data_IF_097184807868
#
_entry.id   IF_097184807868
#
_cell.length_a   1.000
_cell.length_b   1.000
_cell.length_c   1.000
_cell.angle_alpha   90.00
_cell.angle_beta   90.00
_cell.angle_gamma   90.00
#
_symmetry.space_group_name_H-M   'P 1'
#
loop_
_entity.id
_entity.type
_entity.pdbx_description
1 polymer ?
#
# COMPACT_ATOMS: atom_id res chain seq x y z
N UNK A 1 -9.09 6.44 20.56
CA UNK A 1 -8.91 4.67 19.80
C UNK A 1 -9.31 4.22 21.27
N UNK A 2 -10.08 2.87 20.31
CA UNK A 2 -10.33 1.60 20.96
C UNK A 2 -8.91 0.84 21.84
N UNK A 3 -7.76 1.21 20.98
CA UNK A 3 -6.61 0.73 21.81
C UNK A 3 -5.83 1.94 22.47
N UNK A 4 -4.93 1.61 23.61
CA UNK A 4 -3.90 2.58 23.98
C UNK A 4 -2.67 2.44 23.09
N UNK A 5 -2.93 1.14 21.71
CA UNK A 5 -1.70 0.77 21.29
C UNK A 5 -2.26 1.63 19.86
N UNK A 6 -1.26 2.67 19.02
CA UNK A 6 -1.91 3.41 17.69
C UNK A 6 -0.28 3.53 17.39
N UNK A 7 -0.48 3.03 16.11
CA UNK A 7 0.19 2.94 15.04
C UNK A 7 0.31 4.41 13.82
N UNK A 8 1.31 5.32 14.24
CA UNK A 8 1.30 6.75 12.69
C UNK A 8 1.96 6.82 12.18
N UNK A 9 2.25 6.83 11.05
CA UNK A 9 2.45 6.70 9.58
C UNK A 9 2.90 8.32 9.26
N UNK A 10 3.40 9.25 9.24
CA UNK A 10 3.94 10.43 8.37
C UNK A 10 4.72 10.08 7.63
N UNK A 11 4.76 11.27 6.41
CA UNK A 11 4.65 11.26 4.88
C UNK A 11 4.86 12.67 4.82
N UNK A 12 6.64 13.00 4.26
CA UNK A 12 6.83 14.10 4.24
C UNK A 12 7.16 14.33 2.06
N UNK A 13 6.78 14.89 2.12
CA UNK A 13 6.61 14.88 0.19
C UNK A 13 8.33 15.63 0.12
N UNK A 14 8.60 14.83 -1.25
CA UNK A 14 9.71 15.16 -1.78
C UNK A 14 9.74 15.40 -3.01
N UNK A 15 10.14 16.84 -3.85
CA UNK A 15 9.97 16.80 -5.09
C UNK A 15 10.94 16.89 -5.78
N UNK A 16 12.45 17.07 -5.63
CA UNK A 16 13.67 16.53 -6.11
C UNK A 16 14.46 16.59 -5.13
N UNK A 17 15.59 16.01 -5.32
CA UNK A 17 16.82 15.94 -4.69
C UNK A 17 17.51 16.86 -3.45
N UNK A 18 16.89 17.86 -4.09
CA UNK A 18 17.34 19.58 -3.07
C UNK A 18 16.73 19.76 -2.18
N UNK A 19 14.89 19.17 -2.54
CA UNK A 19 14.11 18.81 -1.81
C UNK A 19 14.25 17.93 -0.66
N UNK A 20 14.67 17.08 -0.76
CA UNK A 20 14.85 15.81 0.57
C UNK A 20 15.41 16.91 1.32
N UNK A 21 16.90 17.34 1.03
CA UNK A 21 17.40 17.70 2.17
C UNK A 21 16.70 18.53 3.47
N UNK A 22 15.84 19.31 2.53
CA UNK A 22 14.36 20.20 3.01
C UNK A 22 13.89 19.47 3.94
N UNK A 23 13.10 18.49 3.71
CA UNK A 23 12.02 17.09 3.77
C UNK A 23 12.76 16.81 5.43
N UNK A 24 14.55 16.02 5.37
CA UNK A 24 15.38 15.54 6.28
C UNK A 24 15.09 16.59 7.67
N UNK A 25 15.83 17.66 6.94
CA UNK A 25 15.47 18.62 8.56
C UNK A 25 14.16 19.11 9.12
N UNK A 26 13.10 18.91 8.08
CA UNK A 26 11.29 19.24 8.86
C UNK A 26 10.95 17.88 9.68
N UNK A 27 11.38 16.61 9.10
CA UNK A 27 11.44 15.74 9.94
C UNK A 27 12.21 15.20 11.40
N UNK A 28 13.36 16.60 11.43
CA UNK A 28 13.83 16.54 12.64
C UNK A 28 13.26 17.12 13.68
N UNK A 29 12.20 17.79 13.08
CA UNK A 29 11.25 18.80 14.27
C UNK A 29 10.51 17.86 14.75
N UNK A 30 9.89 16.35 14.18
CA UNK A 30 8.63 15.92 14.56
C UNK A 30 9.11 15.06 16.28
N UNK A 31 8.56 15.62 16.99
CA UNK A 31 8.30 15.52 18.25
C UNK A 31 7.00 14.51 18.81
N UNK A 32 6.91 13.64 19.65
CA UNK A 32 6.16 13.18 20.55
C UNK A 32 6.43 13.59 21.95
N UNK A 33 5.37 13.68 22.92
CA UNK A 33 5.33 13.56 24.01
C UNK A 33 3.93 12.93 24.67
N UNK A 34 3.68 12.09 26.26
CA UNK A 34 2.10 12.49 26.71
C UNK A 34 1.95 13.90 26.88
N UNK A 35 0.43 14.01 26.94
CA UNK A 35 0.01 15.38 27.11
C UNK A 35 0.36 16.02 28.05
N UNK A 36 -0.18 15.58 29.07
CA UNK A 36 0.72 15.73 30.96
C UNK A 36 1.76 16.52 31.19
N UNK A 37 2.84 16.28 29.95
CA UNK A 37 4.71 16.50 29.55
C UNK A 37 4.81 17.70 28.76
N UNK A 38 3.72 17.58 28.29
CA UNK A 38 3.51 18.66 26.60
C UNK A 38 4.25 20.06 27.63
N UNK A 39 4.63 20.89 26.50
CA UNK A 39 5.92 20.13 25.64
C UNK A 39 7.17 19.99 26.16
N UNK A 40 7.45 20.02 27.47
CA UNK A 40 8.48 19.88 28.35
C UNK A 40 9.18 18.48 28.64
N UNK A 41 8.17 17.81 28.05
CA UNK A 41 8.87 15.96 28.07
C UNK A 41 8.52 15.75 26.59
N UNK A 42 8.66 16.51 25.40
CA UNK A 42 8.27 16.17 24.59
C UNK A 42 10.39 15.27 23.77
N UNK A 43 9.94 14.14 23.30
CA UNK A 43 11.28 13.47 22.64
C UNK A 43 11.14 13.99 21.29
N UNK A 44 12.65 13.98 20.87
CA UNK A 44 12.75 13.99 19.34
C UNK A 44 12.70 12.62 18.82
N UNK A 45 12.50 12.83 17.64
CA UNK A 45 12.46 11.61 16.55
C UNK A 45 13.79 11.10 16.71
N UNK A 46 13.17 9.51 16.73
CA UNK A 46 15.13 8.98 16.40
C UNK A 46 15.42 8.96 14.74
N UNK A 47 16.06 9.31 14.41
CA UNK A 47 16.73 9.55 12.61
C UNK A 47 17.27 8.17 12.68
N UNK A 48 16.78 7.26 11.66
CA UNK A 48 17.94 5.64 11.42
C UNK A 48 17.74 6.05 10.12
N UNK A 49 18.96 6.06 9.31
CA UNK A 49 19.10 5.65 8.08
C UNK A 49 19.08 4.64 7.75
N UNK A 50 18.63 4.46 6.55
CA UNK A 50 18.22 2.83 5.46
C UNK A 50 17.34 2.28 6.26
N UNK A 51 16.43 2.36 7.10
CA UNK A 51 15.05 1.61 7.75
C UNK A 51 13.63 1.53 6.47
N UNK A 52 14.38 0.47 5.75
CA UNK A 52 13.84 0.05 4.68
C UNK A 52 12.19 -0.85 5.30
N UNK A 53 11.02 0.07 5.80
CA UNK A 53 9.79 -0.90 6.11
C UNK A 53 9.14 -1.83 5.10
N UNK A 54 10.02 -2.53 3.97
CA UNK A 54 9.26 -3.64 3.57
C UNK A 54 8.25 -4.66 4.53
N UNK A 55 6.73 -4.25 4.39
CA UNK A 55 6.10 -5.32 5.27
C UNK A 55 5.59 -6.15 4.01
N UNK A 56 6.27 -7.45 4.28
CA UNK A 56 5.92 -8.67 3.44
C UNK A 56 4.17 -8.86 4.08
N UNK A 57 3.95 -9.39 2.69
CA UNK A 57 2.31 -9.69 2.58
C UNK A 57 2.12 -10.70 3.57
N UNK A 58 1.68 -10.73 4.36
CA UNK A 58 1.52 -11.37 5.94
C UNK A 58 0.93 -12.50 5.77
N UNK A 59 1.76 -13.57 6.46
CA UNK A 59 1.25 -14.91 5.98
C UNK A 59 1.45 -15.49 7.55
N UNK A 60 0.33 -16.00 8.43
CA UNK A 60 0.23 -16.31 9.92
C UNK A 60 0.54 -17.53 10.01
N UNK A 61 0.72 -18.25 8.88
CA UNK A 61 0.39 -19.61 9.55
C UNK A 61 1.58 -20.14 9.45
N UNK A 62 3.12 -19.48 9.97
CA UNK A 62 3.97 -19.91 10.33
C UNK A 62 3.64 -19.83 12.27
N UNK A 63 2.80 -18.95 12.42
CA UNK A 63 2.61 -18.86 13.83
C UNK A 63 2.12 -20.09 15.06
N UNK A 64 1.02 -20.68 13.95
CA UNK A 64 0.39 -21.78 14.11
C UNK A 64 -0.37 -21.38 15.32
N UNK A 65 -0.37 -22.02 16.70
CA UNK A 65 -1.47 -22.08 17.64
C UNK A 65 -0.77 -20.71 18.46
N UNK A 66 0.18 -20.04 18.31
CA UNK A 66 0.80 -19.04 19.48
C UNK A 66 0.05 -18.13 18.74
N UNK A 67 -0.35 -17.88 18.15
CA UNK A 67 -1.12 -16.58 17.19
C UNK A 67 -2.33 -16.30 18.00
N UNK A 68 -3.34 -17.31 18.32
CA UNK A 68 -4.55 -17.45 19.46
C UNK A 68 -4.24 -17.63 20.41
N UNK A 69 -2.71 -17.38 21.08
CA UNK A 69 -2.50 -16.78 22.88
C UNK A 69 -1.98 -15.56 22.58
N UNK A 70 -1.25 -15.01 21.60
CA UNK A 70 -1.16 -13.26 21.22
C UNK A 70 -2.22 -13.08 21.10
N UNK A 71 -3.34 -13.16 20.35
CA UNK A 71 -4.89 -12.50 20.10
C UNK A 71 -5.37 -13.04 21.25
N UNK A 72 -5.48 -14.04 22.49
CA UNK A 72 -6.34 -13.28 23.67
C UNK A 72 -5.37 -12.51 24.74
N UNK A 73 -4.14 -12.35 24.73
CA UNK A 73 -3.69 -11.70 25.36
C UNK A 73 -4.15 -9.93 24.87
N UNK A 74 -3.93 -9.63 23.62
CA UNK A 74 -4.16 -8.47 23.23
C UNK A 74 -6.23 -8.46 23.16
N UNK A 75 -6.92 -9.03 23.42
CA UNK A 75 -8.82 -9.19 23.13
C UNK A 75 -8.80 -8.98 24.83
N UNK A 76 -7.66 -9.32 25.60
CA UNK A 76 -7.92 -9.41 26.92
C UNK A 76 -7.52 -7.76 27.62
N UNK A 77 -6.11 -7.14 26.89
CA UNK A 77 -6.13 -5.84 27.18
C UNK A 77 -7.17 -4.67 27.01
N UNK A 78 -7.31 -5.50 25.33
CA UNK A 78 -8.60 -3.94 24.29
C UNK A 78 -9.58 -4.81 24.30
N UNK A 79 -10.50 -5.25 24.74
CA UNK A 79 -11.69 -5.55 24.41
C UNK A 79 -12.31 -5.22 23.14
N UNK A 80 -13.10 -5.95 22.37
CA UNK A 80 -13.74 -5.88 21.46
C UNK A 80 -14.74 -4.57 21.43
N UNK A 81 -15.21 -3.54 20.66
CA UNK A 81 -16.33 -2.69 21.18
C UNK A 81 -16.79 -2.72 19.61
N UNK A 82 -18.15 -1.65 19.76
CA UNK A 82 -19.35 -2.20 18.61
C UNK A 82 -19.30 -3.01 18.27
N UNK A 83 -19.57 -2.85 16.37
CA UNK A 83 -19.59 -3.98 15.63
C UNK A 83 -18.65 -5.48 15.58
N UNK A 84 -17.70 -4.88 16.21
CA UNK A 84 -16.19 -6.02 16.59
C UNK A 84 -16.61 -6.86 17.55
N UNK A 85 -17.57 -6.63 18.57
CA UNK A 85 -18.22 -7.37 19.53
C UNK A 85 -18.93 -8.42 19.13
N UNK A 86 -19.53 -8.00 18.28
CA UNK A 86 -20.99 -9.03 17.78
C UNK A 86 -19.53 -10.44 16.86
N UNK A 87 -18.76 -9.70 16.23
CA UNK A 87 -18.15 -10.66 15.97
C UNK A 87 -16.87 -11.10 16.63
N UNK A 88 -16.78 -10.74 17.57
CA UNK A 88 -16.21 -12.03 18.72
C UNK A 88 -16.74 -12.63 18.94
N UNK A 89 -18.28 -12.31 19.62
CA UNK A 89 -19.18 -13.45 20.29
C UNK A 89 -19.47 -14.59 19.67
N UNK A 90 -19.16 -14.40 18.15
CA UNK A 90 -19.34 -16.10 17.64
C UNK A 90 -17.73 -16.97 17.67
N UNK A 91 -17.04 -16.54 18.55
CA UNK A 91 -16.34 -17.43 18.96
C UNK A 91 -15.50 -17.38 20.74
N UNK A 92 -16.76 -16.93 20.94
CA UNK A 92 -16.93 -16.86 22.96
C UNK A 92 -16.43 -17.93 23.67
N UNK A 93 -16.99 -19.12 22.64
CA UNK A 93 -17.25 -20.39 23.84
C UNK A 93 -15.75 -20.74 23.93
N UNK A 94 -14.96 -20.12 22.78
CA UNK A 94 -13.08 -20.55 23.13
C UNK A 94 -12.85 -19.60 24.59
N UNK A 95 -13.61 -18.50 24.81
CA UNK A 95 -13.38 -18.06 26.00
C UNK A 95 -12.19 -16.78 25.71
N UNK A 96 -11.42 -16.81 24.72
CA UNK A 96 -10.61 -15.68 24.08
C UNK A 96 -11.31 -14.12 24.86
N UNK A 97 -9.81 -13.70 24.87
CA UNK A 97 -10.18 -12.68 25.84
C UNK A 97 -10.00 -12.77 27.54
N UNK A 98 -10.32 -13.79 27.92
CA UNK A 98 -10.47 -14.22 29.55
C UNK A 98 -9.46 -15.40 29.67
N UNK A 99 -9.60 -15.50 31.02
CA UNK A 99 -8.26 -16.59 31.58
C UNK A 99 -9.12 -18.46 31.25
N UNK A 100 -10.18 -17.78 31.02
CA UNK A 100 -10.82 -19.19 30.42
C UNK A 100 -10.48 -19.64 29.38
N UNK A 101 -9.72 -19.28 28.20
CA UNK A 101 -9.21 -19.71 27.48
C UNK A 101 -7.88 -21.08 27.50
N UNK A 102 -7.79 -20.55 28.18
CA UNK A 102 -6.35 -21.74 29.08
C UNK A 102 -7.35 -22.70 28.81
N UNK A 103 -8.26 -22.87 29.45
CA UNK A 103 -9.29 -24.09 29.89
C UNK A 103 -10.18 -25.03 28.65
N UNK A 104 -10.49 -23.77 27.83
CA UNK A 104 -11.48 -24.14 26.52
C UNK A 104 -10.80 -23.87 25.51
N UNK A 105 -9.46 -23.94 25.40
CA UNK A 105 -8.34 -23.43 24.36
C UNK A 105 -8.43 -25.57 23.59
N UNK A 106 -8.49 -25.27 21.97
CA UNK A 106 -8.56 -26.47 21.13
C UNK A 106 -6.99 -27.02 21.35
N UNK A 107 -6.79 -27.80 20.71
CA UNK A 107 -5.50 -28.76 20.82
C UNK A 107 -4.52 -27.95 20.01
N UNK A 108 -2.93 -27.82 19.58
CA UNK A 108 -2.18 -26.85 18.87
C UNK A 108 -2.38 -27.35 17.69
N UNK A 109 -2.60 -28.45 17.61
CA UNK A 109 -2.62 -29.45 15.98
C UNK A 109 -3.96 -28.61 15.46
N UNK A 110 -5.47 -28.83 15.88
CA UNK A 110 -6.55 -28.15 15.59
C UNK A 110 -6.51 -26.81 15.50
N UNK A 111 -5.54 -25.66 16.13
CA UNK A 111 -5.62 -23.81 15.94
C UNK A 111 -4.39 -23.85 14.48
N UNK A 112 -3.29 -24.68 14.74
CA UNK A 112 -2.93 -24.48 13.56
C UNK A 112 -3.39 -24.63 11.92
N UNK A 113 -4.33 -26.41 12.08
CA UNK A 113 -5.29 -26.21 11.29
C UNK A 113 -6.30 -25.19 10.60
N UNK A 114 -6.69 -24.72 12.08
CA UNK A 114 -7.88 -23.91 11.78
C UNK A 114 -6.80 -22.24 10.59
N UNK A 115 -6.13 -22.23 11.73
CA UNK A 115 -5.11 -20.95 11.04
C UNK A 115 -4.20 -20.38 9.26
N UNK A 116 -4.56 -22.21 9.30
CA UNK A 116 -3.86 -22.68 7.92
C UNK A 116 -5.35 -22.26 6.60
N UNK A 117 -6.39 -23.19 7.30
CA UNK A 117 -7.78 -22.56 7.10
C UNK A 117 -8.53 -21.05 6.62
N UNK A 118 -7.81 -20.24 7.55
CA UNK A 118 -8.42 -18.91 7.72
C UNK A 118 -7.71 -18.25 6.70
N UNK A 119 -6.06 -18.56 6.56
CA UNK A 119 -5.25 -17.56 5.64
C UNK A 119 -5.70 -17.72 4.50
N UNK A 120 -6.05 -18.95 3.82
CA UNK A 120 -6.24 -19.65 2.68
C UNK A 120 -7.83 -19.09 2.25
N UNK A 121 -8.88 -19.23 3.52
CA UNK A 121 -10.00 -18.11 3.19
C UNK A 121 -9.56 -16.47 2.93
N UNK A 122 -8.64 -16.22 3.68
CA UNK A 122 -8.29 -14.37 3.83
C UNK A 122 -7.62 -14.29 2.27
N UNK A 123 -7.29 -15.24 1.45
CA UNK A 123 -6.37 -15.20 0.63
C UNK A 123 -7.11 -15.27 -1.02
N UNK A 124 -8.12 -16.04 -0.76
CA UNK A 124 -9.76 -15.89 -1.60
C UNK A 124 -10.56 -15.00 -1.51
N UNK A 125 -10.61 -14.03 -0.42
CA UNK A 125 -11.53 -12.59 -0.54
C UNK A 125 -10.82 -11.67 -1.56
N UNK A 126 -11.43 -11.67 -2.84
CA UNK A 126 -11.21 -10.50 -3.42
C UNK A 126 -11.50 -9.35 -2.98
N UNK A 127 -10.56 -8.31 -2.74
CA UNK A 127 -10.28 -6.83 -2.45
C UNK A 127 -10.18 -5.98 -3.57
N UNK A 128 -10.48 -6.22 -4.27
CA UNK A 128 -10.05 -5.15 -5.42
C UNK A 128 -10.74 -5.68 -7.00
N UNK A 129 -11.09 -4.57 -7.60
CA UNK A 129 -10.77 -4.70 -9.19
C UNK A 129 -9.73 -4.57 -10.04
N UNK A 130 -9.72 -5.61 -11.38
CA UNK A 130 -9.26 -5.43 -12.60
C UNK A 130 -9.79 -4.72 -13.42
N UNK A 131 -9.11 -3.15 -13.49
CA UNK A 131 -9.28 -2.84 -15.32
C UNK A 131 -8.50 -2.28 -15.75
N UNK A 132 -8.77 -2.17 -17.48
CA UNK A 132 -7.36 -1.72 -17.71
C UNK A 132 -5.81 -2.56 -17.63
N UNK A 133 -6.09 -4.02 -17.00
CA UNK A 133 -4.93 -4.10 -16.94
C UNK A 133 -4.32 -3.65 -15.38
N UNK A 134 -4.95 -2.72 -14.30
CA UNK A 134 -4.59 -1.69 -13.49
C UNK A 134 -5.47 -3.21 -12.16
N UNK A 135 -4.99 -3.65 -11.26
CA UNK A 135 -5.60 -3.91 -9.67
C UNK A 135 -5.94 -3.02 -9.01
N UNK A 136 -7.30 -2.59 -8.75
CA UNK A 136 -7.22 -1.19 -7.37
C UNK A 136 -8.39 -1.82 -6.48
N UNK A 137 -8.05 -1.70 -5.27
CA UNK A 137 -9.01 -1.73 -4.12
C UNK A 137 -8.94 -0.07 -3.49
N UNK A 138 -10.74 0.00 -3.98
CA UNK A 138 -11.18 1.57 -3.37
C UNK A 138 -12.26 1.03 -2.06
N UNK A 139 -11.75 -0.03 -1.31
CA UNK A 139 -12.72 -0.21 -0.36
C UNK A 139 -11.88 -0.23 0.89
N UNK A 140 -10.60 0.19 0.35
CA UNK A 140 -10.32 0.75 1.99
C UNK A 140 -10.60 2.13 2.82
N UNK A 141 -11.21 1.53 3.50
CA UNK A 141 -12.30 2.51 3.89
C UNK A 141 -11.51 3.59 5.71
N UNK A 142 -11.81 3.89 6.66
CA UNK A 142 -11.38 4.14 7.64
C UNK A 142 -12.09 2.97 8.44
N UNK A 143 -13.51 2.25 8.61
CA UNK A 143 -13.45 1.10 9.00
C UNK A 143 -14.37 -0.03 7.70
N UNK A 144 -13.60 -1.18 8.01
CA UNK A 144 -13.85 -2.23 7.23
C UNK A 144 -14.40 -2.79 7.96
N UNK A 145 -15.84 -3.34 7.58
CA UNK A 145 -16.47 -3.91 8.66
C UNK A 145 -16.51 -5.38 8.42
N UNK A 146 -16.61 -5.86 7.29
CA UNK A 146 -16.31 -7.19 7.01
C UNK A 146 -14.88 -8.34 7.81
N UNK A 147 -14.79 -9.06 8.65
CA UNK A 147 -13.79 -8.91 9.33
C UNK A 147 -13.04 -9.87 7.82
N UNK A 148 -13.36 -10.78 6.95
CA UNK A 148 -12.50 -10.83 5.81
C UNK A 148 -12.10 -9.84 5.04
N UNK A 149 -12.80 -8.94 4.76
CA UNK A 149 -12.16 -8.04 3.66
C UNK A 149 -11.24 -7.31 4.45
N UNK A 150 -11.71 -6.90 5.87
CA UNK A 150 -10.46 -6.04 6.28
C UNK A 150 -9.33 -6.99 6.77
N UNK A 151 -9.22 -8.27 7.11
CA UNK A 151 -8.00 -9.14 7.48
C UNK A 151 -7.29 -9.45 5.90
N UNK A 152 -8.64 -9.60 4.75
CA UNK A 152 -7.62 -10.06 3.43
C UNK A 152 -6.97 -8.50 2.78
N UNK A 153 -7.37 -7.38 2.90
CA UNK A 153 -6.58 -5.88 2.74
C UNK A 153 -5.59 -5.95 3.81
N UNK A 154 -5.62 -5.89 5.13
CA UNK A 154 -4.49 -5.66 5.75
C UNK A 154 -3.43 -6.62 5.31
N UNK A 155 -3.60 -8.15 5.14
CA UNK A 155 -2.77 -9.07 4.27
C UNK A 155 -1.83 -8.33 3.58
N UNK A 156 -2.55 -7.83 2.58
CA UNK A 156 -1.76 -7.03 1.70
C UNK A 156 -0.88 -6.04 1.90
N UNK A 157 -1.45 -5.08 2.45
CA UNK A 157 -1.01 -3.47 2.35
C UNK A 157 -1.16 -3.03 3.96
N UNK A 158 -0.32 -3.56 5.18
CA UNK A 158 -0.72 -3.21 6.54
C UNK A 158 -0.35 -1.13 6.55
N UNK A 159 -0.90 -0.53 7.02
CA UNK A 159 -1.04 0.30 7.22
C UNK A 159 -0.95 1.35 5.63
N UNK A 160 -1.72 0.78 4.97
CA UNK A 160 -2.19 1.33 3.22
C UNK A 160 -3.03 3.22 4.16
N UNK A 161 -3.05 4.00 3.33
CA UNK A 161 -3.88 4.89 3.60
C UNK A 161 -5.54 4.13 3.08
N UNK A 162 -6.84 5.14 3.77
CA UNK A 162 -7.99 4.65 2.97
C UNK A 162 -7.91 5.70 1.72
N UNK A 163 -8.39 5.07 0.56
CA UNK A 163 -8.91 5.63 -0.37
C UNK A 163 -8.56 6.94 -0.94
N UNK A 164 -9.83 7.64 -0.32
CA UNK A 164 -10.17 9.13 -0.02
C UNK A 164 -8.19 9.42 0.11
N UNK A 165 -7.48 8.86 0.63
CA UNK A 165 -6.22 9.80 0.78
C UNK A 165 -5.18 9.76 0.02
N UNK A 166 -5.14 7.84 -0.30
CA UNK A 166 -4.22 7.48 -1.51
C UNK A 166 -5.08 6.18 -1.90
N UNK A 167 -5.04 6.04 -3.09
CA UNK A 167 -5.19 5.44 -4.20
C UNK A 167 -4.40 4.37 -4.70
N UNK A 168 -4.30 3.09 -5.22
CA UNK A 168 -2.96 2.36 -5.47
C UNK A 168 -3.64 1.76 -6.34
N UNK A 169 -2.88 1.44 -7.53
CA UNK A 169 -3.15 1.07 -9.28
C UNK A 169 -1.88 -0.01 -8.94
N UNK A 170 -1.81 -1.47 -9.10
CA UNK A 170 -0.83 -2.22 -9.21
C UNK A 170 -1.02 -2.72 -10.55
N UNK A 171 -0.29 -2.65 -11.70
CA UNK A 171 -0.29 -3.32 -12.52
C UNK A 171 -0.12 -5.21 -12.70
N UNK A 172 -1.41 -5.59 -13.04
CA UNK A 172 -1.30 -7.08 -13.30
C UNK A 172 -0.60 -7.25 -14.90
N UNK A 173 -0.42 -6.53 -15.58
CA UNK A 173 -0.14 -7.06 -17.01
C UNK A 173 -0.02 -6.18 -17.72
N UNK A 174 0.13 -5.84 -18.99
CA UNK A 174 -0.02 -5.12 -20.30
C UNK A 174 -1.61 -5.69 -20.69
N UNK A 175 -1.71 -4.24 -21.99
CA UNK A 175 -2.82 -4.69 -22.16
C UNK A 175 -3.39 -5.68 -23.08
N UNK A 176 -2.57 -6.60 -23.13
CA UNK A 176 -2.46 -8.30 -23.89
C UNK A 176 -2.65 -9.01 -22.73
N UNK A 177 -2.50 -8.56 -21.23
CA UNK A 177 -2.32 -9.32 -20.51
C UNK A 177 -1.16 -10.08 -19.70
N UNK A 178 -0.25 -10.08 -20.44
CA UNK A 178 0.91 -10.25 -20.58
C UNK A 178 2.19 -9.41 -19.13
N UNK A 179 2.76 -10.64 -18.43
CA UNK A 179 3.23 -9.76 -17.13
C UNK A 179 4.27 -9.06 -17.71
N UNK A 180 4.45 -7.91 -17.36
CA UNK A 180 5.71 -6.97 -17.38
C UNK A 180 7.30 -7.65 -17.61
N UNK A 181 7.88 -7.10 -18.52
CA UNK A 181 9.43 -7.17 -18.88
C UNK A 181 9.93 -6.19 -19.37
N UNK A 182 11.25 -6.17 -19.20
CA UNK A 182 11.82 -4.97 -20.03
C UNK A 182 12.49 -5.56 -21.33
N UNK A 183 12.56 -6.71 -21.41
CA UNK A 183 12.61 -7.17 -23.08
C UNK A 183 11.67 -6.51 -23.95
N UNK A 184 10.58 -5.85 -23.45
CA UNK A 184 9.54 -5.34 -24.27
C UNK A 184 9.61 -3.49 -23.93
N UNK A 185 9.04 -3.15 -24.77
CA UNK A 185 8.81 -1.56 -24.19
C UNK A 185 7.30 -1.02 -23.82
N UNK A 186 6.77 -0.52 -23.01
CA UNK A 186 5.70 -0.14 -22.39
C UNK A 186 5.21 1.68 -22.82
N UNK A 187 3.88 1.81 -23.48
CA UNK A 187 3.45 3.44 -22.96
C UNK A 187 2.34 3.56 -22.31
N UNK A 188 2.39 4.65 -21.56
CA UNK A 188 1.12 4.40 -20.35
C UNK A 188 0.43 5.96 -20.99
N UNK A 189 -0.26 6.62 -22.01
CA UNK A 189 -0.52 7.40 -22.42
C UNK A 189 -2.17 8.14 -21.81
N UNK A 190 -1.74 9.11 -21.49
CA UNK A 190 -3.05 9.66 -20.84
C UNK A 190 -3.68 10.73 -21.92
N UNK A 191 -4.80 10.73 -22.16
CA UNK A 191 -5.74 11.59 -23.48
C UNK A 191 -5.44 13.08 -23.03
N UNK A 192 -5.33 13.64 -23.77
CA UNK A 192 -5.47 15.68 -23.65
C UNK A 192 -6.54 16.11 -22.55
N UNK A 193 -6.34 16.70 -21.50
CA UNK A 193 -7.42 16.96 -20.69
C UNK A 193 -7.67 15.69 -20.11
N UNK A 194 -7.38 14.36 -19.97
CA UNK A 194 -7.63 13.18 -19.16
C UNK A 194 -6.75 12.54 -17.87
N UNK A 195 -5.71 13.34 -17.79
CA UNK A 195 -4.84 13.40 -16.37
C UNK A 195 -5.69 12.78 -15.46
N UNK A 196 -5.43 12.03 -14.34
CA UNK A 196 -6.26 11.89 -13.50
C UNK A 196 -6.47 12.41 -12.65
N UNK A 197 -7.75 12.78 -12.06
CA UNK A 197 -8.12 13.72 -11.35
C UNK A 197 -8.08 13.66 -9.86
N UNK A 198 -6.74 14.69 -9.38
CA UNK A 198 -6.60 14.66 -8.04
C UNK A 198 -6.03 16.03 -7.07
N UNK A 199 -6.26 16.08 -6.09
CA UNK A 199 -6.28 17.50 -5.24
C UNK A 199 -4.71 17.55 -5.05
N UNK A 200 -3.82 16.46 -5.15
CA UNK A 200 -2.40 16.85 -4.52
C UNK A 200 -1.79 16.15 -5.61
N UNK A 201 -1.49 14.99 -5.73
CA UNK A 201 -0.70 14.30 -6.99
C UNK A 201 -0.29 13.04 -7.59
N UNK A 202 0.04 12.57 -8.50
CA UNK A 202 0.06 11.23 -8.65
C UNK A 202 1.33 11.01 -9.19
N UNK A 203 1.56 9.35 -8.42
CA UNK A 203 2.93 8.84 -9.58
C UNK A 203 3.11 7.70 -10.07
N UNK A 204 3.92 7.28 -11.10
CA UNK A 204 3.81 5.85 -11.72
C UNK A 204 5.68 5.73 -10.70
N UNK A 205 5.26 4.44 -10.00
CA UNK A 205 6.84 4.42 -9.40
C UNK A 205 6.87 2.99 -9.99
N UNK A 206 8.10 2.60 -10.79
CA UNK A 206 8.65 0.89 -10.98
C UNK A 206 9.57 0.01 -9.76
N UNK A 207 9.17 -0.91 -10.03
CA UNK A 207 9.75 -1.58 -8.82
C UNK A 207 10.17 -2.92 -9.46
N UNK A 208 11.85 -3.63 -8.80
CA UNK A 208 11.92 -4.77 -9.57
C UNK A 208 10.79 -6.06 -8.73
N UNK A 209 11.08 -7.17 -9.22
CA UNK A 209 10.07 -8.27 -8.70
C UNK A 209 10.30 -8.60 -6.96
N UNK A 210 11.22 -8.23 -6.36
CA UNK A 210 11.26 -8.11 -4.75
C UNK A 210 10.59 -6.13 -4.36
N UNK A 211 10.20 -5.81 -4.93
CA UNK A 211 9.29 -4.33 -4.53
C UNK A 211 10.64 -3.80 -4.36
N UNK A 212 12.33 -3.27 -4.41
CA UNK A 212 12.76 -2.75 -4.26
C UNK A 212 12.95 -1.74 -5.68
N UNK A 213 13.19 -0.23 -5.11
CA UNK A 213 13.78 0.66 -6.48
C UNK A 213 15.05 -0.14 -7.40
N UNK A 214 14.87 0.12 -8.78
CA UNK A 214 16.09 -0.66 -9.76
C UNK A 214 16.95 0.73 -10.19
N UNK A 215 18.30 0.28 -9.73
CA UNK A 215 18.78 1.49 -10.29
C UNK A 215 18.92 1.68 -11.69
N UNK A 216 19.35 2.97 -12.17
CA UNK A 216 19.15 3.23 -13.44
C UNK A 216 20.14 4.48 -13.97
N UNK A 217 20.70 4.75 -15.19
CA UNK A 217 21.53 5.86 -15.61
C UNK A 217 20.95 7.23 -15.22
N UNK A 218 19.36 7.59 -14.82
CA UNK A 218 19.02 8.17 -15.17
C UNK A 218 18.67 9.16 -13.18
N UNK A 219 18.90 7.84 -11.99
CA UNK A 219 18.62 8.19 -10.62
C UNK A 219 16.89 8.45 -10.84
N UNK A 220 16.33 7.91 -11.83
CA UNK A 220 15.00 7.74 -12.06
C UNK A 220 14.22 7.13 -11.83
N UNK A 221 13.33 6.85 -10.55
CA UNK A 221 12.67 5.01 -10.31
C UNK A 221 11.14 5.53 -10.36
N UNK A 222 10.52 6.72 -10.88
CA UNK A 222 9.68 7.38 -10.84
C UNK A 222 9.22 8.67 -11.76
N UNK A 223 7.80 8.69 -11.83
CA UNK A 223 7.37 9.66 -12.69
C UNK A 223 6.18 10.52 -11.89
N UNK A 224 5.87 11.52 -11.78
CA UNK A 224 4.84 11.99 -11.34
C UNK A 224 4.33 13.36 -11.89
N UNK A 225 3.24 13.93 -11.43
CA UNK A 225 2.81 15.28 -12.70
C UNK A 225 3.74 16.45 -11.80
N UNK A 226 4.72 16.47 -11.12
CA UNK A 226 5.69 17.75 -10.78
C UNK A 226 7.07 16.92 -11.25
N UNK A 227 7.21 15.68 -11.74
CA UNK A 227 8.64 15.59 -12.80
C UNK A 227 9.10 16.69 -13.32
N UNK A 228 9.87 17.32 -13.51
CA UNK A 228 10.69 18.32 -14.19
C UNK A 228 11.19 18.11 -15.13
N UNK A 229 10.53 18.83 -16.16
CA UNK A 229 10.88 18.67 -18.01
C UNK A 229 9.54 17.74 -18.39
N UNK A 230 8.51 17.30 -17.47
CA UNK A 230 7.51 16.60 -18.17
C UNK A 230 7.67 17.08 -20.07
N UNK A 231 7.32 16.17 -21.06
CA UNK A 231 6.77 16.91 -22.88
C UNK A 231 5.18 16.44 -22.42
N UNK A 232 4.12 17.60 -23.10
CA UNK A 232 3.33 17.08 -23.31
C UNK A 232 3.50 16.57 -25.07
N UNK A 233 2.79 15.50 -25.88
CA UNK A 233 2.64 15.72 -27.37
C UNK A 233 2.11 16.67 -27.97
N UNK A 234 1.76 16.60 -29.07
CA UNK A 234 1.19 17.86 -29.71
C UNK A 234 -0.18 17.86 -29.91
N UNK A 235 -0.81 17.47 -29.29
CA UNK A 235 -2.41 16.85 -29.34
C UNK A 235 -2.76 17.21 -27.65
N UNK A 236 -1.85 17.81 -26.92
CA UNK A 236 -2.13 17.93 -25.60
C UNK A 236 -1.88 16.44 -24.22
N UNK A 237 -1.47 15.07 -25.12
CA UNK A 237 -1.91 13.87 -24.38
C UNK A 237 -0.44 14.06 -23.83
N UNK A 238 -0.29 12.92 -22.61
CA UNK A 238 0.74 12.83 -21.66
C UNK A 238 1.13 11.22 -22.28
N UNK A 239 2.43 10.86 -22.90
CA UNK A 239 2.79 9.78 -23.04
C UNK A 239 4.18 9.34 -22.03
N UNK A 240 4.16 8.23 -21.20
CA UNK A 240 5.41 7.94 -20.23
C UNK A 240 5.99 6.42 -21.01
N UNK A 241 6.76 6.61 -21.65
CA UNK A 241 7.27 5.45 -21.86
C UNK A 241 8.26 4.27 -20.73
N UNK A 242 8.06 3.50 -20.65
CA UNK A 242 8.34 2.41 -19.89
C UNK A 242 9.52 1.31 -20.50
N UNK A 243 11.15 1.61 -20.66
CA UNK A 243 11.22 0.59 -21.70
C UNK A 243 13.10 0.40 -21.07
N UNK A 244 13.45 -0.62 -20.71
CA UNK A 244 14.75 -0.86 -20.74
C UNK A 244 15.77 -0.05 -21.99
N UNK A 245 15.58 -0.06 -23.20
CA UNK A 245 16.48 0.94 -23.41
C UNK A 245 15.82 2.09 -23.84
N UNK A 246 16.94 3.29 -23.65
CA UNK A 246 16.58 4.53 -23.68
C UNK A 246 16.14 4.90 -25.01
N UNK A 247 15.01 5.55 -24.88
CA UNK A 247 14.41 5.89 -26.56
C UNK A 247 15.35 7.75 -26.63
N UNK A 248 15.23 8.07 -28.08
CA UNK A 248 15.80 9.42 -28.44
C UNK A 248 15.48 10.68 -27.23
N UNK A 249 14.50 10.41 -26.92
CA UNK A 249 13.97 11.45 -25.80
C UNK A 249 13.88 11.04 -24.19
N UNK A 250 14.28 11.21 -23.72
CA UNK A 250 14.33 10.56 -22.63
C UNK A 250 13.42 11.22 -21.57
N UNK A 251 12.95 12.79 -21.52
CA UNK A 251 11.74 13.07 -20.74
C UNK A 251 10.81 12.68 -20.14
N UNK A 252 9.92 11.85 -20.59
CA UNK A 252 8.94 11.18 -20.67
C UNK A 252 9.46 9.63 -20.36
N UNK A 253 10.59 9.07 -20.19
CA UNK A 253 11.27 7.80 -20.08
C UNK A 253 11.01 7.86 -18.06
N UNK A 254 10.47 6.02 -18.15
CA UNK A 254 11.01 5.33 -16.68
C UNK A 254 11.63 4.13 -17.16
N UNK A 255 12.73 4.58 -16.95
CA UNK A 255 13.80 3.29 -16.65
C UNK A 255 13.58 2.25 -16.58
N UNK A 256 13.44 0.78 -16.94
CA UNK A 256 12.96 -0.53 -16.79
C UNK A 256 14.53 -0.87 -16.29
N UNK A 257 14.03 -2.43 -15.58
CA UNK A 257 15.12 -3.70 -15.48
C UNK A 257 15.15 -4.62 -16.85
N UNK A 258 15.83 -4.91 -17.31
CA UNK A 258 15.95 -6.03 -18.90
C UNK A 258 15.17 -7.59 -18.49
N UNK A 259 14.90 -7.68 -16.91
CA UNK A 259 14.01 -8.56 -16.59
C UNK A 259 12.51 -8.04 -16.06
N UNK A 260 11.81 -8.89 -15.19
CA UNK A 260 10.26 -8.37 -14.88
C UNK A 260 10.49 -7.24 -13.70
N UNK A 261 9.19 -6.46 -14.15
CA UNK A 261 9.40 -5.57 -12.92
C UNK A 261 7.75 -5.53 -12.57
N UNK A 262 8.01 -4.32 -11.31
CA UNK A 262 6.35 -3.94 -11.12
C UNK A 262 6.13 -2.24 -11.47
N UNK A 263 5.12 -2.16 -11.39
CA UNK A 263 4.45 -1.11 -11.94
C UNK A 263 3.25 -0.60 -10.74
N UNK A 264 3.61 0.53 -9.88
CA UNK A 264 2.58 0.84 -8.99
C UNK A 264 2.42 2.50 -9.49
N UNK A 265 1.02 2.83 -9.84
CA UNK A 265 0.29 4.22 -9.98
C UNK A 265 -0.03 4.18 -8.99
N UNK A 266 -0.05 5.26 -8.14
CA UNK A 266 -0.42 6.17 -7.00
C UNK A 266 -1.55 7.50 -7.25
N UNK A 267 -2.52 7.48 -7.00
CA UNK A 267 -3.30 9.00 -6.52
C UNK A 267 -2.92 9.26 -5.37
N UNK A 268 -2.86 10.46 -4.97
CA UNK A 268 -2.64 11.16 -3.46
C UNK A 268 -3.97 12.26 -3.84
N UNK A 269 -5.17 12.16 -2.58
CA UNK A 269 -6.23 12.78 -2.38
C UNK A 269 -7.00 12.48 -3.52
N UNK A 270 -7.55 11.52 -3.99
CA UNK A 270 -8.35 11.05 -5.68
C UNK A 270 -9.42 11.64 -5.56
N UNK A 271 -9.77 12.14 -6.20
CA UNK A 271 -11.30 12.75 -7.01
C UNK A 271 -12.12 11.48 -6.77
N UNK A 272 -13.93 12.48 -6.34
CA UNK A 272 -14.55 11.07 -6.65
C UNK A 272 -14.61 10.02 -7.95
N UNK A 273 -14.41 10.62 -9.19
CA UNK A 273 -14.26 9.92 -10.37
C UNK A 273 -13.46 8.67 -9.92
N UNK A 274 -12.21 8.86 -9.53
CA UNK A 274 -11.53 7.65 -9.41
C UNK A 274 -12.09 6.71 -8.13
N UNK A 275 -12.79 7.38 -7.39
CA UNK A 275 -13.07 6.27 -5.86
C UNK A 275 -14.31 5.79 -6.36
N UNK A 276 -15.19 5.73 -7.15
CA UNK A 276 -16.20 5.72 -7.62
C UNK A 276 -16.61 4.64 -9.39
N UNK A 277 -14.89 4.77 -9.78
CA UNK A 277 -14.49 3.97 -10.77
C UNK A 277 -15.04 4.51 -12.46
N UNK A 278 -15.81 5.42 -12.13
CA UNK A 278 -15.63 6.48 -13.54
C UNK A 278 -14.72 6.89 -14.18
N UNK A 279 -13.88 7.44 -13.90
CA UNK A 279 -12.72 7.27 -14.03
C UNK A 279 -11.59 5.90 -14.40
N UNK A 280 -10.99 5.61 -15.69
CA UNK A 280 -10.24 4.15 -15.77
C UNK A 280 -8.73 4.76 -15.96
N UNK A 281 -7.64 4.27 -15.30
CA UNK A 281 -6.44 4.58 -15.60
C UNK A 281 -6.01 3.82 -17.32
N UNK A 282 -5.63 4.47 -17.59
CA UNK A 282 -5.16 3.69 -19.40
C UNK A 282 -4.52 2.57 -19.39
N UNK A 283 -4.67 1.72 -20.00
CA UNK A 283 -3.88 0.64 -20.20
C UNK A 283 -2.57 0.72 -20.82
N UNK A 284 -1.26 -0.32 -19.92
CA UNK A 284 -0.25 -0.17 -20.58
C UNK A 284 -0.23 -0.72 -21.75
N UNK A 285 0.23 -0.16 -23.00
CA UNK A 285 0.26 -0.88 -24.52
C UNK A 285 1.87 -0.65 -24.34
N UNK A 286 1.71 -2.48 -24.40
CA UNK A 286 2.96 -2.50 -25.30
C UNK A 286 3.61 -2.36 -26.78
N UNK A 287 4.48 -1.92 -27.07
CA UNK A 287 5.17 -1.07 -27.91
C UNK A 287 5.68 -2.56 -28.96
#
# INVERSE_FOLDING_TARGET
>A
APTTLVLAFTRTLVRDPKDAVVAAELQKHYRLAPLSGWPAAAKDGIVQDDVLNILPVLDLTPAGAGFFDELNALVKAYPPVGPEAANFARVSALGLGTDAFAANRPSDAVLADALKRAQARIKAVNVAQVENGWRVNTHITRFIQDPAERAATNSYGPGAHIAEEALYFSAVGDAGGQPLSGANSYSLTFPAGQLPPVDAFWSLILYGPDFFLVDNPLDRYGINDRTPGLKHNTDGSLTIVVAHTAPKDTANWLPAPDGRFQLLFRTYQPEAPLLDGRYKLPPLQKA
#
